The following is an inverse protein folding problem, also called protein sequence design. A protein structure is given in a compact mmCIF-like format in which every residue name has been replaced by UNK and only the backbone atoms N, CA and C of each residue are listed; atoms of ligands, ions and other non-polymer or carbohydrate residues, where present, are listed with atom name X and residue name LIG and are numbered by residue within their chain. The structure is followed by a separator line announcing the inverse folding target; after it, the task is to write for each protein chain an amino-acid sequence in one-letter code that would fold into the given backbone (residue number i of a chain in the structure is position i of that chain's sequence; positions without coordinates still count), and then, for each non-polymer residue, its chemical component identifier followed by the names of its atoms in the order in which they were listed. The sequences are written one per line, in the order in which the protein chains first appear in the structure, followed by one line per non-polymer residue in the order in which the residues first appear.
data_IF_987150298626
#
_entry.id   IF_987150298626
#
_cell.length_a   1.000
_cell.length_b   1.000
_cell.length_c   1.000
_cell.angle_alpha   90.00
_cell.angle_beta   90.00
_cell.angle_gamma   90.00
#
_symmetry.space_group_name_H-M   'P 1'
#
loop_
_entity.id
_entity.type
_entity.pdbx_description
1 polymer ?
#
# COMPACT_ATOMS: atom_id res chain seq x y z
N UNK A 1 5.54 -11.49 -10.01
CA UNK A 1 5.96 -10.57 -10.16
C UNK A 1 7.02 -9.77 -9.43
N UNK A 2 8.64 -10.39 -10.15
CA UNK A 2 10.10 -9.65 -9.47
C UNK A 2 9.69 -7.95 -8.95
N UNK A 3 9.98 -8.06 -7.67
CA UNK A 3 9.41 -6.47 -6.95
C UNK A 3 8.53 -6.68 -6.50
N UNK A 4 7.85 -7.30 -6.47
CA UNK A 4 6.65 -7.22 -5.37
C UNK A 4 6.47 -7.18 -4.25
N UNK A 5 6.42 -6.77 -3.18
CA UNK A 5 6.78 -6.58 -1.35
C UNK A 5 5.90 -5.90 -0.66
N UNK A 6 5.43 -6.84 0.33
CA UNK A 6 4.10 -6.36 1.34
C UNK A 6 5.46 -6.53 2.36
N UNK A 7 5.38 -4.71 3.16
CA UNK A 7 5.86 -4.49 4.61
C UNK A 7 4.53 -4.19 5.71
N UNK A 8 4.58 -4.61 6.86
CA UNK A 8 3.71 -4.09 7.40
C UNK A 8 4.09 -3.60 8.69
N UNK A 9 3.15 -2.29 9.42
CA UNK A 9 3.48 -1.60 10.66
C UNK A 9 2.16 -1.54 11.04
N UNK A 10 2.54 -2.10 12.75
CA UNK A 10 0.87 -2.24 13.38
C UNK A 10 -0.01 -3.08 13.08
N UNK A 11 -1.05 -2.17 12.49
CA UNK A 11 -1.91 -2.69 11.64
C UNK A 11 -2.53 -2.33 10.42
N UNK A 12 -1.76 -1.89 9.64
CA UNK A 12 -1.28 -1.13 8.38
C UNK A 12 -0.61 -2.36 7.81
N UNK A 13 -0.62 -2.52 6.52
CA UNK A 13 0.43 -3.04 5.33
C UNK A 13 0.28 -2.52 4.24
N UNK A 14 1.20 -2.15 3.68
CA UNK A 14 1.29 -1.42 2.25
C UNK A 14 1.98 -2.68 0.88
N UNK A 15 1.69 -2.47 -0.12
CA UNK A 15 1.74 -3.51 -0.61
C UNK A 15 2.68 -2.94 -2.25
N UNK A 16 3.33 -3.04 -2.22
CA UNK A 16 4.18 -1.97 -3.13
C UNK A 16 5.48 -2.94 -4.21
N UNK A 17 5.46 -2.23 -5.52
CA UNK A 17 6.51 -3.17 -6.43
C UNK A 17 7.81 -1.81 -6.83
N UNK A 18 8.90 -2.80 -6.74
CA UNK A 18 9.71 -2.08 -6.89
C UNK A 18 10.47 -2.11 -8.74
N UNK A 19 10.57 -1.21 -9.00
CA UNK A 19 10.92 -0.93 -10.97
C UNK A 19 11.76 -0.13 -11.28
N UNK A 20 12.81 0.02 -11.38
CA UNK A 20 13.73 0.97 -11.84
C UNK A 20 14.05 1.92 -11.06
N UNK A 21 14.24 1.75 -9.63
CA UNK A 21 14.39 2.43 -8.55
C UNK A 21 13.24 3.11 -8.04
N UNK A 22 12.09 3.32 -8.80
CA UNK A 22 11.02 4.01 -8.33
C UNK A 22 9.97 2.56 -7.57
N UNK A 23 9.42 3.42 -6.69
CA UNK A 23 8.58 2.27 -5.54
C UNK A 23 7.14 2.79 -6.00
N UNK A 24 5.73 1.71 -6.72
CA UNK A 24 4.51 1.89 -6.76
C UNK A 24 4.04 1.45 -5.88
N UNK A 25 3.28 2.20 -5.21
CA UNK A 25 2.39 1.77 -4.34
C UNK A 25 1.05 0.84 -5.08
N UNK A 26 0.60 0.07 -4.43
CA UNK A 26 -0.67 -0.43 -5.25
C UNK A 26 -1.43 -1.05 -4.37
N UNK A 27 -1.27 -0.69 -3.12
CA UNK A 27 -1.87 -1.13 -2.15
C UNK A 27 -1.61 -0.51 -0.84
N UNK A 28 -2.74 0.44 0.80
CA UNK A 28 -2.76 0.24 1.79
C UNK A 28 -3.58 -0.54 2.38
N UNK A 29 -3.33 -1.37 2.98
CA UNK A 29 -4.57 -2.14 3.92
C UNK A 29 -4.62 -1.98 5.44
N UNK A 30 -6.02 -2.18 5.85
CA UNK A 30 -5.96 -2.15 7.48
C UNK A 30 -7.01 -3.30 7.46
N UNK A 31 -6.73 -4.16 8.59
CA UNK A 31 -7.42 -5.08 8.57
C UNK A 31 -8.19 -6.03 8.03
N UNK A 32 -7.13 -6.70 6.94
CA UNK A 32 -7.44 -7.02 5.55
C UNK A 32 -8.41 -6.44 4.38
N UNK A 33 -8.63 -5.31 4.77
CA UNK A 33 -9.40 -4.34 3.72
C UNK A 33 -8.47 -3.50 3.21
N UNK A 34 -8.18 -3.01 1.87
CA UNK A 34 -7.91 -1.86 0.87
C UNK A 34 -8.30 -0.67 1.34
N UNK A 35 -7.57 0.37 1.65
CA UNK A 35 -7.96 1.51 2.03
C UNK A 35 -7.56 2.32 1.23
N UNK A 36 -8.53 2.67 0.02
CA UNK A 36 -8.60 3.61 -1.26
C UNK A 36 -8.46 4.93 -0.87
N UNK A 37 -8.32 5.64 -2.07
CA UNK A 37 -7.81 7.05 -2.25
C UNK A 37 -9.13 7.83 -1.49
N UNK A 38 -10.38 7.66 -2.38
CA UNK A 38 -11.35 7.95 -1.31
C UNK A 38 -11.88 8.22 -0.06
N UNK A 39 -11.17 6.96 0.47
CA UNK A 39 -11.29 7.13 2.15
C UNK A 39 -10.41 8.03 2.87
N UNK A 40 -9.60 8.06 2.70
CA UNK A 40 -8.05 9.50 2.86
C UNK A 40 -8.46 10.60 2.27
N UNK A 41 -9.41 11.15 1.45
CA UNK A 41 -9.74 12.43 1.01
C UNK A 41 -11.07 13.16 2.07
N UNK A 42 -11.47 12.21 2.60
CA UNK A 42 -12.74 12.34 3.54
C UNK A 42 -12.22 12.73 5.08
N UNK A 43 -10.56 12.65 5.05
CA UNK A 43 -10.32 13.14 6.37
C UNK A 43 -9.31 14.33 6.35
N UNK A 44 -9.65 15.25 4.93
CA UNK A 44 -8.98 16.04 4.94
C UNK A 44 -9.68 17.86 5.15
#
# INVERSE_FOLDING_TARGET
MPGLRIVGYRRVSITFAVEGGRVLILGIFYAGRNITPELLEDRL
#
